data_IF_702065318493
#
_entry.id   IF_702065318493
#
_cell.length_a   1.000
_cell.length_b   1.000
_cell.length_c   1.000
_cell.angle_alpha   90.00
_cell.angle_beta   90.00
_cell.angle_gamma   90.00
#
_symmetry.space_group_name_H-M   'P 1'
#
loop_
_entity.id
_entity.type
_entity.pdbx_description
1 polymer ?
#
# COMPACT_ATOMS: atom_id res chain seq x y z
N UNK A 1 -18.63 -21.34 3.46
CA UNK A 1 -17.24 -20.87 3.69
C UNK A 1 -17.25 -19.87 4.29
N UNK A 2 -17.26 -19.62 5.85
CA UNK A 2 -17.09 -18.59 6.53
C UNK A 2 -15.81 -18.23 6.39
N UNK A 3 -15.45 -17.08 5.40
CA UNK A 3 -13.46 -16.31 5.96
C UNK A 3 -13.85 -15.80 6.71
N UNK A 4 -12.79 -15.97 7.89
CA UNK A 4 -12.05 -15.64 8.98
C UNK A 4 -11.74 -14.40 8.62
N UNK A 5 -11.49 -13.87 7.99
CA UNK A 5 -10.71 -12.57 7.41
C UNK A 5 -11.01 -11.81 8.53
N UNK A 6 -9.83 -11.64 9.61
CA UNK A 6 -9.27 -11.19 10.66
C UNK A 6 -9.00 -9.87 9.69
N UNK A 7 -9.35 -8.61 10.02
CA UNK A 7 -8.85 -7.40 9.83
C UNK A 7 -7.91 -7.22 9.70
N UNK A 8 -6.71 -6.46 8.90
CA UNK A 8 -5.25 -5.99 8.87
C UNK A 8 -4.86 -5.24 10.11
N UNK A 9 -3.92 -5.67 10.91
CA UNK A 9 -3.20 -4.77 11.96
C UNK A 9 -2.61 -3.67 11.32
N UNK A 10 -2.44 -2.37 12.03
CA UNK A 10 -2.08 -1.31 11.95
C UNK A 10 -0.22 -1.47 11.11
N UNK A 11 0.45 -2.56 11.71
CA UNK A 11 1.75 -3.03 11.11
C UNK A 11 1.16 -3.64 9.33
N UNK A 12 0.41 -4.05 9.28
CA UNK A 12 0.14 -4.69 8.16
C UNK A 12 -0.04 -4.12 7.15
N UNK A 13 -0.76 -2.54 7.70
CA UNK A 13 -1.02 -1.86 6.72
C UNK A 13 -0.06 -0.86 6.09
N UNK A 14 0.58 -0.42 7.51
CA UNK A 14 1.90 0.26 7.24
C UNK A 14 3.32 -0.33 6.46
N UNK A 15 2.94 -1.52 6.42
CA UNK A 15 4.28 -2.55 5.52
C UNK A 15 3.71 -2.08 3.85
N UNK A 16 2.81 -2.58 3.76
CA UNK A 16 1.78 -2.19 2.49
C UNK A 16 2.22 -0.52 1.94
N UNK A 17 2.02 0.25 2.29
CA UNK A 17 2.20 2.10 2.48
C UNK A 17 3.50 1.92 2.16
N UNK A 18 4.71 1.58 2.93
CA UNK A 18 5.85 2.01 2.72
C UNK A 18 6.20 0.74 0.95
N UNK A 19 5.88 -0.29 1.13
CA UNK A 19 6.54 -0.87 0.09
C UNK A 19 5.63 0.00 -1.46
N UNK A 20 4.83 0.79 -1.65
CA UNK A 20 4.07 1.50 -2.37
C UNK A 20 4.75 2.44 -2.21
N UNK A 21 5.32 3.24 -1.37
CA UNK A 21 6.14 4.62 -1.48
C UNK A 21 7.33 4.21 -2.22
N UNK A 22 8.11 2.90 -1.59
CA UNK A 22 9.26 2.21 -2.19
C UNK A 22 9.28 2.54 -3.50
N UNK A 23 7.92 1.23 -4.48
CA UNK A 23 7.95 1.51 -5.63
C UNK A 23 7.95 2.42 -6.65
N UNK A 24 7.15 3.53 -6.21
CA UNK A 24 6.75 4.88 -6.55
C UNK A 24 8.42 5.63 -6.57
N UNK A 25 9.36 5.30 -5.85
CA UNK A 25 10.25 6.37 -5.65
C UNK A 25 11.54 5.62 -6.33
N UNK A 26 11.55 4.33 -6.34
CA UNK A 26 12.40 3.39 -7.26
C UNK A 26 11.98 3.25 -8.78
N UNK A 27 10.69 3.24 -9.33
CA UNK A 27 10.63 3.02 -10.62
C UNK A 27 11.07 4.23 -11.40
N UNK A 28 10.83 5.38 -11.19
CA UNK A 28 12.05 6.19 -12.20
C UNK A 28 12.90 6.18 -12.40
N UNK A 29 14.20 5.29 -11.05
CA UNK A 29 15.15 5.01 -11.27
C UNK A 29 15.75 3.51 -12.02
N UNK A 30 14.73 2.82 -12.17
CA UNK A 30 15.03 1.52 -12.64
C UNK A 30 15.26 1.87 -14.12
N UNK A 31 16.26 1.09 -14.42
CA UNK A 31 16.56 0.91 -15.80
C UNK A 31 16.19 0.28 -16.78
N UNK A 32 16.36 -0.81 -16.12
CA UNK A 32 15.97 -1.84 -17.43
C UNK A 32 14.22 -2.13 -17.23
N UNK A 33 13.08 -2.63 -18.53
CA UNK A 33 12.22 -2.79 -18.37
C UNK A 33 11.29 -3.35 -17.55
N UNK A 34 12.51 -5.26 -17.28
CA UNK A 34 11.73 -5.97 -16.00
C UNK A 34 11.31 -5.59 -14.65
N UNK A 35 12.73 -4.49 -14.50
CA UNK A 35 12.84 -3.91 -13.09
C UNK A 35 11.56 -3.17 -13.06
N UNK A 36 11.47 -2.10 -13.78
CA UNK A 36 10.04 -1.43 -14.01
C UNK A 36 8.76 -1.81 -13.66
N UNK A 37 8.81 -3.48 -14.59
CA UNK A 37 7.36 -4.12 -14.21
C UNK A 37 7.42 -4.36 -13.07
N UNK A 38 8.29 -5.28 -12.29
CA UNK A 38 8.45 -5.81 -11.44
C UNK A 38 7.64 -4.87 -10.61
N UNK A 39 8.35 -3.50 -10.29
CA UNK A 39 8.26 -2.69 -9.65
C UNK A 39 6.33 -1.98 -9.96
N UNK A 40 5.71 -1.72 -10.87
CA UNK A 40 4.40 -1.85 -11.30
C UNK A 40 3.63 -2.59 -10.62
N UNK A 41 3.94 -4.43 -10.80
CA UNK A 41 2.98 -5.18 -10.01
C UNK A 41 3.20 -5.58 -8.60
N UNK A 42 4.53 -5.12 -8.01
CA UNK A 42 4.20 -5.10 -6.33
C UNK A 42 3.43 -3.85 -6.01
N UNK A 43 3.26 -2.98 -6.44
CA UNK A 43 2.50 -1.18 -6.29
C UNK A 43 1.42 -2.18 -6.31
N UNK A 44 0.90 -2.60 -7.44
CA UNK A 44 -0.70 -2.50 -8.00
C UNK A 44 -1.28 -4.07 -6.91
N UNK A 45 0.06 -5.13 -6.60
CA UNK A 45 -0.77 -5.81 -5.48
C UNK A 45 -0.93 -5.44 -4.08
N UNK A 46 -0.22 -4.33 -3.42
CA UNK A 46 -0.20 -3.65 -2.42
C UNK A 46 -1.48 -2.65 -2.71
N UNK A 47 -1.60 -1.93 -3.87
CA UNK A 47 -3.02 -1.27 -3.51
C UNK A 47 -3.99 -2.29 -3.85
N UNK A 48 -4.36 -3.58 -4.84
CA UNK A 48 -4.94 -4.06 -4.94
C UNK A 48 -5.54 -4.72 -3.02
N UNK A 49 -4.53 -4.87 -2.31
CA UNK A 49 -4.43 -5.92 -0.88
C UNK A 49 -5.81 -4.80 -0.19
N UNK A 50 -5.19 -3.26 -0.18
CA UNK A 50 -5.68 -2.40 0.56
C UNK A 50 -7.11 -1.55 0.80
N UNK A 51 -7.27 -2.12 -1.18
CA UNK A 51 -8.82 -2.04 -1.53
C UNK A 51 -9.56 -2.89 -0.51
N UNK A 52 -8.91 -4.13 -1.03
CA UNK A 52 -9.86 -5.22 -0.36
C UNK A 52 -10.14 -5.27 0.86
N UNK A 53 -9.13 -4.76 1.59
CA UNK A 53 -9.28 -4.43 3.17
C UNK A 53 -10.07 -3.09 3.24
N UNK A 54 -10.55 -2.64 2.55
CA UNK A 54 -11.22 -0.72 2.52
C UNK A 54 -10.37 0.05 3.45
N UNK A 55 -9.02 -0.04 3.30
CA UNK A 55 -8.48 0.95 4.01
C UNK A 55 -7.96 2.39 2.90
N UNK A 56 -8.64 3.40 3.52
CA UNK A 56 -8.17 4.43 3.17
C UNK A 56 -6.62 5.59 3.08
N UNK A 57 -6.39 5.70 1.99
CA UNK A 57 -4.94 6.27 2.22
C UNK A 57 -4.88 7.21 1.19
N UNK A 58 -3.49 7.69 1.03
CA UNK A 58 -3.04 8.99 0.00
C UNK A 58 -1.69 9.38 -0.21
N UNK A 59 -1.31 9.16 -1.11
CA UNK A 59 0.13 9.76 -1.31
C UNK A 59 0.63 11.57 -1.13
N UNK A 60 1.07 11.67 0.36
CA UNK A 60 1.73 12.75 1.02
C UNK A 60 2.78 13.23 -0.09
N UNK A 61 2.87 14.31 -0.91
CA UNK A 61 3.64 14.99 -1.69
C UNK A 61 5.23 15.82 -0.92
N UNK A 62 4.38 15.90 0.52
CA UNK A 62 5.56 16.96 1.42
C UNK A 62 6.96 15.70 1.64
N UNK A 63 6.15 14.82 2.39
CA UNK A 63 7.17 13.33 3.10
C UNK A 63 7.39 12.33 1.49
N UNK A 64 6.60 12.22 0.42
CA UNK A 64 6.92 11.51 -0.18
C UNK A 64 6.50 10.21 0.04
N UNK A 65 5.49 9.58 0.51
CA UNK A 65 4.79 8.57 1.09
C UNK A 65 3.43 8.27 1.12
N UNK A 66 3.35 7.40 0.78
CA UNK A 66 1.68 6.79 1.34
C UNK A 66 1.44 6.75 2.42
N UNK A 67 0.35 7.21 3.39
CA UNK A 67 -0.31 7.58 4.59
C UNK A 67 -1.41 7.40 4.52
N UNK A 68 -1.90 6.44 6.02
CA UNK A 68 -3.32 6.35 6.18
C UNK A 68 -3.79 7.19 6.37
N UNK A 69 -5.13 7.21 6.05
CA UNK A 69 -6.01 8.51 6.46
C UNK A 69 -6.64 8.47 7.81
N UNK A 70 -5.99 8.89 8.88
CA UNK A 70 -6.48 8.80 10.51
C UNK A 70 -8.40 8.69 10.41
N UNK A 71 -8.86 9.71 9.63
CA UNK A 71 -10.50 9.47 9.93
C UNK A 71 -11.40 8.44 8.86
N UNK A 72 -10.57 7.66 8.71
CA UNK A 72 -11.23 6.35 8.28
C UNK A 72 -10.77 5.05 8.69
N UNK A 73 -9.54 5.17 9.23
CA UNK A 73 -8.64 4.01 10.02
C UNK A 73 -9.61 3.58 10.79
N UNK A 74 -10.00 4.45 11.79
CA UNK A 74 -10.93 3.92 13.34
C UNK A 74 -11.48 2.59 12.94
N UNK A 75 -12.43 2.69 12.15
CA UNK A 75 -13.70 1.78 11.77
C UNK A 75 -13.40 0.41 11.44
N UNK A 76 -11.60 0.79 10.89
CA UNK A 76 -11.58 -0.87 10.11
C UNK A 76 -10.58 -1.91 10.42
N UNK A 77 -9.46 -0.85 11.71
CA UNK A 77 -7.96 -1.42 12.38
C UNK A 77 -8.20 -2.13 13.61
N UNK A 78 -8.04 -3.27 13.55
CA UNK A 78 -7.85 -3.90 15.15
C UNK A 78 -6.60 -3.37 16.20
#
# INVERSE_FOLDING_TARGET
>A
MMNNHKPPTRQEILVKLDQMSRARIVQPLARFPHEKQALIQAFSSCAAWLELQHIAYHYDQQIRMYVLDHAAAEATIQ
#
